data_IF_200200000339
#
_entry.id   IF_200200000339
#
_cell.length_a   1.000
_cell.length_b   1.000
_cell.length_c   1.000
_cell.angle_alpha   90.00
_cell.angle_beta   90.00
_cell.angle_gamma   90.00
#
_symmetry.space_group_name_H-M   'P 1'
#
loop_
_entity.id
_entity.type
_entity.pdbx_description
1 polymer ?
#
# COMPACT_ATOMS: atom_id res chain seq x y z
N UNK A 1 -3.21 -18.42 -12.48
CA UNK A 1 -4.57 -18.90 -11.02
C UNK A 1 -4.03 -17.59 -10.08
N UNK A 2 -5.50 -16.52 -10.28
CA UNK A 2 -5.16 -15.46 -9.06
C UNK A 2 -5.75 -16.21 -7.72
N UNK A 3 -5.24 -16.36 -6.72
CA UNK A 3 -5.03 -16.37 -5.49
C UNK A 3 -5.80 -15.41 -4.64
N UNK A 4 -6.85 -15.72 -3.91
CA UNK A 4 -7.51 -14.80 -2.70
C UNK A 4 -6.60 -14.91 -1.50
N UNK A 5 -6.69 -14.03 -0.84
CA UNK A 5 -6.17 -14.10 0.67
C UNK A 5 -6.46 -13.10 1.37
N UNK A 6 -6.70 -13.66 2.74
CA UNK A 6 -7.28 -12.73 3.97
C UNK A 6 -7.13 -11.73 4.25
N UNK A 7 -5.35 -11.73 4.48
CA UNK A 7 -4.64 -10.70 4.69
C UNK A 7 -3.55 -10.23 4.00
N UNK A 8 -4.20 -8.98 3.55
CA UNK A 8 -3.22 -8.00 2.57
C UNK A 8 -1.68 -8.25 2.91
N UNK A 9 -1.28 -8.56 3.80
CA UNK A 9 0.14 -8.77 4.18
C UNK A 9 1.08 -9.96 3.60
N UNK A 10 0.20 -10.81 3.53
CA UNK A 10 0.37 -12.44 2.76
C UNK A 10 0.67 -11.71 1.11
N UNK A 11 0.15 -10.80 0.07
CA UNK A 11 0.12 -10.41 -0.50
C UNK A 11 1.49 -9.19 -0.78
N UNK A 12 1.50 -8.54 0.18
CA UNK A 12 2.87 -7.55 -0.10
C UNK A 12 3.99 -8.71 0.22
N UNK A 13 4.24 -9.20 0.70
CA UNK A 13 5.34 -10.22 1.18
C UNK A 13 5.80 -10.98 0.05
N UNK A 14 4.74 -11.40 -0.54
CA UNK A 14 5.43 -11.63 -2.30
C UNK A 14 6.26 -11.33 -2.40
N UNK A 15 7.38 -12.40 -2.90
CA UNK A 15 8.63 -11.99 -4.49
C UNK A 15 8.34 -11.51 -5.50
N UNK A 16 7.18 -12.46 -5.73
CA UNK A 16 7.01 -13.03 -7.47
C UNK A 16 5.58 -11.71 -7.66
N UNK A 17 5.46 -10.58 -6.91
CA UNK A 17 4.46 -9.59 -7.04
C UNK A 17 5.49 -8.54 -7.44
N UNK A 18 5.51 -7.52 -8.37
CA UNK A 18 5.95 -6.34 -8.31
C UNK A 18 5.20 -5.29 -7.91
N UNK A 19 3.77 -5.29 -8.08
CA UNK A 19 2.85 -3.94 -7.62
C UNK A 19 1.60 -4.34 -7.55
N UNK A 20 1.10 -3.66 -6.54
CA UNK A 20 -0.32 -3.41 -5.99
C UNK A 20 -1.34 -2.25 -5.96
N UNK A 21 -2.36 -2.90 -6.57
CA UNK A 21 -3.25 -1.64 -6.31
C UNK A 21 -4.27 -1.56 -4.95
N UNK A 22 -4.26 -0.73 -4.26
CA UNK A 22 -5.18 0.03 -2.98
C UNK A 22 -6.35 0.06 -3.34
N UNK A 23 -7.62 -0.90 -3.64
CA UNK A 23 -8.97 -0.16 -3.46
C UNK A 23 -9.71 -0.46 -2.32
N UNK A 24 -9.52 -0.56 -1.08
CA UNK A 24 -10.40 -0.97 -0.14
C UNK A 24 -10.83 0.27 0.28
N UNK A 25 -11.73 0.72 2.07
CA UNK A 25 -12.04 2.06 2.17
C UNK A 25 -10.96 2.83 2.39
N UNK A 26 -10.99 4.05 2.40
CA UNK A 26 -10.20 5.33 2.52
C UNK A 26 -9.33 4.85 3.95
N UNK A 27 -9.92 4.36 5.02
CA UNK A 27 -8.86 4.73 6.20
C UNK A 27 -7.74 3.27 6.46
N UNK A 28 -7.41 2.84 5.43
CA UNK A 28 -6.80 1.75 5.25
C UNK A 28 -5.73 2.20 4.38
N UNK A 29 -6.28 2.91 3.18
CA UNK A 29 -5.08 3.28 1.90
C UNK A 29 -3.59 3.74 2.69
N UNK A 30 -3.60 4.67 3.70
CA UNK A 30 -2.44 5.61 4.37
C UNK A 30 -1.44 4.03 4.59
N UNK A 31 -1.87 2.82 5.94
CA UNK A 31 -0.98 1.87 6.21
C UNK A 31 -0.99 0.82 4.79
N UNK A 32 -1.86 0.67 4.06
CA UNK A 32 -1.59 -0.62 3.41
C UNK A 32 -0.31 0.59 2.45
N UNK A 33 -0.58 1.48 1.99
CA UNK A 33 0.25 2.29 0.60
C UNK A 33 2.13 2.18 1.68
N UNK A 34 1.80 2.71 2.94
CA UNK A 34 3.35 2.43 3.56
C UNK A 34 3.92 1.11 3.40
N UNK A 35 3.02 -0.02 3.91
CA UNK A 35 3.20 -1.22 4.18
C UNK A 35 4.34 -1.36 2.64
N UNK A 36 3.18 -1.82 1.74
CA UNK A 36 3.95 -1.87 0.55
C UNK A 36 4.56 -1.63 0.07
N UNK A 37 4.84 -0.01 -0.22
CA UNK A 37 6.33 0.79 -0.38
C UNK A 37 7.36 -0.21 0.53
N UNK A 38 7.47 0.16 1.79
CA UNK A 38 8.35 -0.42 2.54
C UNK A 38 8.88 -1.70 1.88
N UNK A 39 8.02 -2.49 1.70
CA UNK A 39 7.93 -3.66 1.22
C UNK A 39 8.58 -4.04 0.03
N UNK A 40 8.83 -3.04 -1.05
CA UNK A 40 9.43 -2.85 -2.20
C UNK A 40 8.87 -2.66 -3.43
N UNK A 41 7.65 -3.06 -2.90
CA UNK A 41 5.97 -2.61 -4.28
C UNK A 41 5.88 -1.44 -4.87
N UNK A 42 5.69 -1.13 -6.08
CA UNK A 42 5.11 -0.15 -6.43
C UNK A 42 3.74 -0.05 -6.08
N UNK A 43 3.00 1.37 -6.04
CA UNK A 43 1.86 1.54 -5.41
C UNK A 43 1.08 1.86 -6.15
N UNK A 44 -0.38 1.46 -6.63
CA UNK A 44 -1.42 2.53 -7.23
C UNK A 44 -2.31 2.46 -6.05
N UNK A 45 -2.50 3.38 -5.64
CA UNK A 45 -3.71 3.78 -4.78
C UNK A 45 -4.97 4.35 -5.00
N UNK A 46 -6.41 4.27 -4.55
CA UNK A 46 -7.48 5.23 -5.20
C UNK A 46 -8.07 6.05 -4.46
N UNK A 47 -9.02 6.79 -4.79
CA UNK A 47 -8.78 8.31 -4.02
C UNK A 47 -10.05 8.08 -2.96
N UNK A 48 -10.09 8.71 -1.78
CA UNK A 48 -8.46 9.77 -1.33
C UNK A 48 -7.62 8.34 -1.12
N UNK A 49 -6.08 9.13 -1.59
CA UNK A 49 -5.08 8.51 -0.77
C UNK A 49 -5.07 8.55 0.35
N UNK A 50 -5.22 9.33 1.22
CA UNK A 50 -5.05 9.46 2.75
C UNK A 50 -6.65 10.37 3.75
N UNK A 51 -6.54 9.70 4.82
CA UNK A 51 -8.06 10.17 5.87
C UNK A 51 -7.41 11.90 5.72
N UNK A 52 -6.42 12.01 6.12
CA UNK A 52 -5.69 13.70 6.62
C UNK A 52 -4.37 14.08 6.23
N UNK A 53 -4.14 14.99 6.73
CA UNK A 53 -2.42 15.62 6.10
C UNK A 53 -1.39 14.90 6.41
N UNK A 54 -1.26 14.32 8.15
CA UNK A 54 -0.83 13.47 8.77
C UNK A 54 -0.14 12.43 8.12
N UNK A 55 -1.07 11.25 7.73
CA UNK A 55 -0.85 10.73 6.79
C UNK A 55 -0.08 10.49 5.54
N UNK A 56 -0.50 11.62 4.66
CA UNK A 56 0.03 12.07 3.41
C UNK A 56 1.43 12.42 3.78
N UNK A 57 1.78 12.89 4.76
CA UNK A 57 3.12 12.96 5.07
C UNK A 57 4.07 11.88 5.47
N UNK A 58 3.37 10.63 6.07
CA UNK A 58 3.66 9.60 6.32
C UNK A 58 3.82 8.99 4.72
N UNK A 59 3.27 8.62 3.86
CA UNK A 59 3.20 8.02 2.89
C UNK A 59 4.24 8.68 2.04
N UNK A 60 4.87 10.03 2.01
CA UNK A 60 5.69 10.96 1.09
C UNK A 60 6.81 10.28 1.78
N UNK A 61 7.09 10.52 3.10
CA UNK A 61 8.33 9.54 3.86
C UNK A 61 8.92 8.22 3.43
N UNK A 62 7.79 7.60 3.60
CA UNK A 62 8.31 6.20 2.91
C UNK A 62 8.32 6.03 1.76
N UNK A 63 8.04 6.91 0.49
CA UNK A 63 8.38 6.59 -0.86
C UNK A 63 9.74 7.26 -0.79
N UNK A 64 9.92 8.45 0.18
CA UNK A 64 11.59 9.03 -0.09
C UNK A 64 11.98 8.65 0.10
N UNK A 65 12.17 7.39 1.07
CA UNK A 65 13.26 6.79 1.47
C UNK A 65 13.82 5.42 0.62
N UNK A 66 13.54 5.16 -0.31
CA UNK A 66 13.22 4.18 -1.23
C UNK A 66 13.89 4.91 -2.21
#
# INVERSE_FOLDING_TARGET
DCKAYNDYREIINRKDIDAVCIATPDHWHAIQTVEAVNSGKDVYCEKPLTHNVHESVQVMKAVAKK
#
